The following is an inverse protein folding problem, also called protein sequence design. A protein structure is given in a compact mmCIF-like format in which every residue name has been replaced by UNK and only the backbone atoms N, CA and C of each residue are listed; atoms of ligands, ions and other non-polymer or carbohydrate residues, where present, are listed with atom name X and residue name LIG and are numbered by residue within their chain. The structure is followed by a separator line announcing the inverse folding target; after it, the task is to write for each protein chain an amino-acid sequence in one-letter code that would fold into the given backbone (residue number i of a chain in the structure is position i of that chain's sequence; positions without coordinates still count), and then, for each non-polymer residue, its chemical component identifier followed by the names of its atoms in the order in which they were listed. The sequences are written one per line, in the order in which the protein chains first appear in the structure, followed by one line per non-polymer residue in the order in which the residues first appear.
data_IF_620162724867
#
_entry.id   IF_620162724867
#
_cell.length_a   1.000
_cell.length_b   1.000
_cell.length_c   1.000
_cell.angle_alpha   90.00
_cell.angle_beta   90.00
_cell.angle_gamma   90.00
#
_symmetry.space_group_name_H-M   'P 1'
#
loop_
_entity.id
_entity.type
_entity.pdbx_description
1 polymer ?
#
# COMPACT_ATOMS: atom_id res chain seq x y z
N UNK A 1 36.40 14.21 -60.22
CA UNK A 1 36.69 14.60 -58.62
C UNK A 1 35.46 14.20 -58.06
N UNK A 2 35.60 13.15 -57.31
CA UNK A 2 34.57 12.46 -56.63
C UNK A 2 34.83 12.51 -55.42
N UNK A 3 35.10 13.33 -54.46
CA UNK A 3 34.60 13.47 -52.54
C UNK A 3 33.53 13.02 -52.16
N UNK A 4 33.64 11.65 -52.00
CA UNK A 4 32.35 11.24 -50.90
C UNK A 4 32.31 11.72 -48.99
N UNK A 5 31.24 12.52 -48.92
CA UNK A 5 30.99 12.96 -47.71
C UNK A 5 30.62 11.61 -46.79
N UNK A 6 31.52 11.14 -46.25
CA UNK A 6 31.85 10.53 -44.66
C UNK A 6 31.96 11.60 -43.60
N UNK A 7 30.74 11.06 -43.11
CA UNK A 7 30.24 11.25 -41.86
C UNK A 7 31.39 10.93 -40.43
N UNK A 8 31.81 12.25 -40.49
CA UNK A 8 32.93 11.72 -38.91
C UNK A 8 32.37 11.37 -37.79
N UNK A 9 32.80 9.97 -37.40
CA UNK A 9 32.22 10.07 -36.14
C UNK A 9 33.93 10.04 -35.08
N UNK A 10 32.89 10.59 -34.09
CA UNK A 10 34.05 11.17 -33.34
C UNK A 10 34.43 10.17 -32.52
N UNK A 11 35.93 9.93 -32.22
CA UNK A 11 36.45 8.98 -31.79
C UNK A 11 37.13 9.54 -30.70
N UNK A 12 35.89 8.91 -29.66
CA UNK A 12 36.78 9.44 -28.25
C UNK A 12 37.95 8.63 -27.49
N UNK A 13 38.62 9.36 -27.56
CA UNK A 13 40.10 8.55 -26.86
C UNK A 13 40.00 7.48 -25.85
N UNK A 14 39.62 6.37 -26.29
CA UNK A 14 39.37 5.39 -25.22
C UNK A 14 40.59 4.26 -24.86
N UNK A 15 41.43 4.70 -23.69
CA UNK A 15 42.89 4.16 -23.10
C UNK A 15 42.58 2.90 -23.74
N UNK A 16 43.87 1.94 -23.21
CA UNK A 16 43.62 0.39 -23.72
C UNK A 16 43.16 -0.33 -23.06
N UNK A 17 42.57 0.23 -21.79
CA UNK A 17 41.76 -0.49 -21.01
C UNK A 17 40.25 -1.08 -21.58
N UNK A 18 39.66 -0.05 -22.14
CA UNK A 18 38.90 0.13 -23.13
C UNK A 18 38.36 -1.01 -24.43
N UNK A 19 39.30 -1.73 -24.52
CA UNK A 19 39.48 -2.60 -25.54
C UNK A 19 38.85 -4.20 -24.71
N UNK A 20 39.76 -4.21 -22.96
CA UNK A 20 39.34 -5.38 -22.37
C UNK A 20 37.93 -5.00 -21.73
N UNK A 21 37.11 -3.32 -21.54
CA UNK A 21 35.59 -3.75 -21.35
C UNK A 21 34.59 -4.65 -21.10
N UNK A 22 34.85 -5.32 -22.63
CA UNK A 22 33.74 -6.49 -23.31
C UNK A 22 34.39 -7.76 -22.48
N UNK A 23 35.52 -8.07 -22.45
CA UNK A 23 35.40 -9.52 -21.17
C UNK A 23 34.69 -8.91 -19.56
N UNK A 24 34.92 -7.51 -19.06
CA UNK A 24 34.24 -7.64 -17.73
C UNK A 24 33.15 -7.73 -17.83
N UNK A 25 32.62 -7.37 -19.04
CA UNK A 25 30.94 -6.95 -19.28
C UNK A 25 30.64 -8.82 -18.89
N UNK A 26 31.70 -9.58 -20.02
CA UNK A 26 30.88 -11.12 -20.60
C UNK A 26 31.51 -11.77 -19.05
N UNK A 27 32.02 -11.42 -18.34
CA UNK A 27 32.52 -11.78 -16.67
C UNK A 27 31.02 -11.56 -15.91
N UNK A 28 30.92 -10.21 -15.86
CA UNK A 28 29.66 -9.89 -15.18
C UNK A 28 28.38 -10.66 -15.52
N UNK A 29 28.21 -10.73 -17.19
CA UNK A 29 27.23 -11.95 -17.66
C UNK A 29 27.36 -13.55 -17.26
N UNK A 30 28.20 -14.24 -17.19
CA UNK A 30 28.51 -15.64 -17.21
C UNK A 30 28.32 -15.40 -15.19
N UNK A 31 28.59 -14.90 -14.60
CA UNK A 31 28.13 -14.98 -12.82
C UNK A 31 26.66 -14.32 -12.40
N UNK A 32 25.81 -13.60 -13.52
CA UNK A 32 24.72 -13.47 -13.36
C UNK A 32 23.93 -14.65 -13.75
N UNK A 33 23.99 -15.75 -15.06
CA UNK A 33 23.99 -16.52 -15.77
C UNK A 33 24.25 -17.79 -14.86
N UNK A 34 25.46 -18.04 -13.86
CA UNK A 34 25.65 -19.14 -12.92
C UNK A 34 24.77 -19.14 -11.70
N UNK A 35 24.38 -17.64 -11.20
CA UNK A 35 23.38 -17.53 -10.28
C UNK A 35 21.93 -17.65 -10.72
N UNK A 36 21.96 -17.68 -12.14
CA UNK A 36 20.22 -18.03 -12.38
C UNK A 36 20.04 -19.83 -12.94
N UNK A 37 21.09 -20.36 -12.70
CA UNK A 37 21.45 -22.05 -13.13
C UNK A 37 21.27 -22.30 -14.04
N UNK A 38 21.92 -21.41 -14.68
CA UNK A 38 22.31 -21.57 -16.18
C UNK A 38 22.91 -23.14 -16.45
N UNK A 39 23.76 -23.40 -15.59
CA UNK A 39 24.85 -24.95 -15.81
C UNK A 39 23.58 -25.91 -15.67
N UNK A 40 22.62 -25.94 -15.13
CA UNK A 40 21.76 -27.43 -15.11
C UNK A 40 20.58 -27.41 -15.50
N UNK A 41 20.17 -25.96 -15.83
CA UNK A 41 18.26 -25.70 -16.40
C UNK A 41 18.89 -25.38 -18.12
N UNK A 42 19.86 -24.48 -18.10
CA UNK A 42 19.97 -24.42 -20.01
C UNK A 42 20.61 -25.14 -20.53
N UNK A 43 22.05 -25.85 -19.97
CA UNK A 43 23.10 -26.82 -20.38
C UNK A 43 22.24 -27.95 -20.80
N UNK A 44 21.48 -28.10 -19.76
CA UNK A 44 21.46 -29.82 -20.04
C UNK A 44 19.98 -29.86 -20.52
N UNK A 45 19.20 -28.97 -20.27
CA UNK A 45 17.84 -29.02 -20.93
C UNK A 45 17.93 -28.81 -22.67
N UNK A 46 18.82 -28.34 -23.01
CA UNK A 46 18.93 -27.64 -24.36
C UNK A 46 20.14 -28.09 -25.19
N UNK A 47 20.87 -29.47 -24.15
CA UNK A 47 22.28 -30.06 -24.42
C UNK A 47 23.29 -28.85 -25.09
N UNK A 48 23.43 -27.43 -24.78
CA UNK A 48 24.48 -26.86 -25.38
C UNK A 48 25.65 -26.96 -24.49
N UNK A 49 26.96 -26.58 -25.07
CA UNK A 49 27.98 -26.28 -24.42
C UNK A 49 28.08 -25.26 -23.52
N UNK A 50 28.63 -25.25 -22.68
CA UNK A 50 28.93 -23.75 -21.89
C UNK A 50 29.88 -23.16 -22.24
N UNK A 51 29.37 -22.09 -21.91
CA UNK A 51 29.50 -20.51 -22.42
C UNK A 51 31.03 -19.92 -21.76
N UNK A 52 32.39 -20.19 -22.75
CA UNK A 52 33.23 -19.46 -22.06
C UNK A 52 33.42 -17.97 -21.78
N UNK A 53 34.06 -17.11 -20.74
CA UNK A 53 34.45 -15.67 -20.90
C UNK A 53 34.62 -14.83 -21.68
N UNK A 54 35.25 -15.63 -23.24
CA UNK A 54 35.33 -14.86 -24.59
C UNK A 54 34.22 -15.41 -25.57
N UNK A 55 33.42 -15.96 -25.06
CA UNK A 55 32.67 -16.56 -26.51
C UNK A 55 31.58 -15.76 -27.04
N UNK A 56 31.12 -14.77 -25.90
CA UNK A 56 30.32 -13.47 -26.77
C UNK A 56 31.44 -12.45 -27.51
N UNK A 57 32.86 -12.37 -26.76
CA UNK A 57 33.16 -11.27 -26.49
C UNK A 57 34.34 -11.57 -27.99
N UNK A 58 34.49 -12.38 -28.30
CA UNK A 58 35.09 -12.56 -29.66
C UNK A 58 34.42 -13.25 -30.77
N UNK A 59 34.37 -12.63 -31.98
CA UNK A 59 33.53 -13.57 -33.28
C UNK A 59 34.68 -14.35 -33.65
N UNK A 60 34.17 -15.51 -33.05
CA UNK A 60 34.21 -17.24 -33.97
C UNK A 60 33.73 -17.73 -34.88
N UNK A 61 32.39 -17.81 -34.12
CA UNK A 61 31.45 -18.39 -35.59
C UNK A 61 29.78 -17.78 -35.07
N UNK A 62 29.84 -16.78 -35.85
CA UNK A 62 28.83 -15.70 -36.31
C UNK A 62 27.81 -16.70 -36.05
N UNK A 63 27.51 -17.74 -37.06
CA UNK A 63 26.22 -18.17 -37.27
C UNK A 63 25.65 -18.95 -35.71
N UNK A 64 26.61 -19.72 -34.89
CA UNK A 64 26.58 -20.20 -33.65
C UNK A 64 26.24 -19.37 -32.46
N UNK A 65 26.90 -18.30 -32.71
CA UNK A 65 26.67 -17.68 -31.46
C UNK A 65 25.94 -16.62 -31.51
N UNK A 66 25.18 -16.21 -32.85
CA UNK A 66 23.54 -15.78 -32.95
C UNK A 66 22.36 -16.59 -32.42
N UNK A 67 22.84 -17.78 -32.74
CA UNK A 67 21.62 -19.30 -32.23
C UNK A 67 22.01 -19.27 -30.71
N UNK A 68 22.99 -19.46 -30.44
CA UNK A 68 23.65 -19.22 -28.89
C UNK A 68 23.11 -18.05 -27.97
N UNK A 69 22.89 -16.61 -28.53
CA UNK A 69 22.16 -15.86 -28.40
C UNK A 69 20.82 -15.34 -28.33
N UNK A 70 20.11 -16.31 -29.30
CA UNK A 70 18.98 -16.17 -29.68
C UNK A 70 17.96 -17.43 -28.49
N UNK A 71 18.93 -18.46 -28.39
CA UNK A 71 18.50 -19.45 -27.71
C UNK A 71 18.51 -18.70 -26.07
N UNK A 72 19.44 -18.58 -25.77
CA UNK A 72 19.64 -18.31 -23.99
C UNK A 72 18.94 -16.89 -24.23
N UNK A 73 18.94 -16.08 -24.69
CA UNK A 73 17.98 -14.87 -24.75
C UNK A 73 16.06 -15.47 -24.62
N UNK A 74 16.44 -16.54 -25.44
CA UNK A 74 14.62 -16.84 -25.26
C UNK A 74 14.77 -17.69 -24.05
N UNK A 75 15.36 -18.49 -23.60
CA UNK A 75 15.68 -18.93 -21.91
C UNK A 75 15.62 -17.65 -21.02
N UNK A 76 16.38 -16.47 -20.90
CA UNK A 76 15.76 -15.42 -19.85
C UNK A 76 14.65 -15.38 -20.33
N UNK A 77 14.02 -14.72 -21.14
CA UNK A 77 12.31 -14.39 -21.50
C UNK A 77 11.25 -15.26 -21.14
N UNK A 78 11.57 -16.60 -20.81
CA UNK A 78 11.13 -17.58 -20.37
C UNK A 78 11.19 -17.49 -18.70
N UNK A 79 12.20 -17.21 -18.41
CA UNK A 79 12.54 -17.19 -16.83
C UNK A 79 12.03 -15.92 -16.04
N UNK A 80 11.88 -15.03 -17.13
CA UNK A 80 11.11 -13.50 -16.89
C UNK A 80 9.29 -13.43 -16.96
N UNK A 81 9.15 -14.55 -17.73
CA UNK A 81 7.95 -14.38 -18.64
C UNK A 81 7.02 -15.95 -18.45
N UNK A 82 6.02 -16.11 -18.11
CA UNK A 82 5.07 -17.51 -17.96
C UNK A 82 4.84 -17.86 -19.48
N UNK A 83 5.18 -17.59 -20.25
CA UNK A 83 5.07 -18.12 -21.61
C UNK A 83 5.32 -17.95 -23.07
N UNK A 84 5.61 -18.78 -23.48
CA UNK A 84 6.78 -19.46 -24.81
C UNK A 84 6.65 -18.58 -25.90
N UNK A 85 7.96 -18.07 -26.52
CA UNK A 85 8.52 -17.02 -27.19
C UNK A 85 7.47 -17.29 -28.37
N UNK A 86 6.79 -18.44 -29.04
CA UNK A 86 5.96 -18.75 -30.23
C UNK A 86 4.65 -18.01 -29.99
N UNK A 87 4.37 -17.17 -29.10
CA UNK A 87 3.84 -16.15 -29.11
C UNK A 87 3.73 -15.12 -29.37
N UNK A 88 4.83 -14.74 -29.43
CA UNK A 88 5.02 -13.46 -29.98
C UNK A 88 5.77 -13.15 -30.79
N UNK A 89 5.37 -13.89 -31.93
CA UNK A 89 5.30 -14.05 -33.38
C UNK A 89 4.43 -12.83 -34.01
N UNK A 90 3.54 -12.76 -32.90
CA UNK A 90 2.69 -11.52 -34.15
C UNK A 90 3.09 -10.19 -32.98
N UNK A 91 3.21 -9.37 -33.53
CA UNK A 91 3.64 -7.78 -32.73
C UNK A 91 3.07 -6.53 -32.64
N UNK A 92 1.98 -7.91 -32.23
CA UNK A 92 0.40 -7.08 -31.65
C UNK A 92 -0.35 -8.04 -30.61
N UNK A 93 -0.86 -7.77 -30.09
CA UNK A 93 -1.92 -8.47 -29.13
C UNK A 93 -1.60 -8.33 -27.49
N UNK A 94 -2.11 -9.50 -26.47
CA UNK A 94 -2.20 -8.86 -24.87
C UNK A 94 -0.35 -9.33 -24.72
N UNK A 95 -0.24 -10.41 -25.02
CA UNK A 95 1.32 -10.69 -24.90
C UNK A 95 2.25 -9.65 -25.25
N UNK A 96 2.44 -8.71 -26.87
CA UNK A 96 3.28 -7.68 -26.64
C UNK A 96 3.12 -6.68 -25.58
N UNK A 97 1.83 -6.42 -24.95
CA UNK A 97 1.35 -5.08 -24.38
C UNK A 97 2.06 -5.33 -22.87
N UNK A 98 1.93 -7.04 -22.84
CA UNK A 98 2.24 -7.22 -21.04
C UNK A 98 4.02 -7.17 -20.94
N UNK A 99 4.54 -8.02 -22.71
CA UNK A 99 6.11 -7.62 -22.39
C UNK A 99 6.08 -6.03 -22.28
N UNK A 100 6.19 -5.10 -23.43
CA UNK A 100 6.21 -3.88 -22.67
C UNK A 100 5.78 -3.00 -21.61
N UNK A 101 5.13 -3.34 -21.12
CA UNK A 101 4.41 -3.19 -20.09
C UNK A 101 5.30 -3.40 -19.07
N UNK A 102 5.89 -4.12 -19.20
CA UNK A 102 6.81 -4.80 -17.62
C UNK A 102 8.55 -4.20 -18.01
N UNK A 103 8.79 -4.18 -19.13
CA UNK A 103 9.92 -3.46 -19.63
C UNK A 103 9.88 -1.95 -19.15
N UNK A 104 8.93 -1.47 -19.50
CA UNK A 104 8.69 -0.40 -19.32
C UNK A 104 8.38 0.29 -17.92
N UNK A 105 8.20 -0.36 -16.81
CA UNK A 105 8.03 -0.78 -15.34
C UNK A 105 8.97 -1.11 -14.80
N UNK A 106 10.32 -1.83 -15.39
CA UNK A 106 11.55 -2.13 -15.42
C UNK A 106 12.75 -0.43 -15.95
N UNK A 107 12.15 -0.06 -16.75
CA UNK A 107 12.87 1.48 -17.36
C UNK A 107 12.16 2.39 -16.17
N UNK A 108 11.46 2.36 -16.11
CA UNK A 108 10.63 3.07 -14.78
C UNK A 108 11.07 3.32 -13.61
N UNK A 109 11.92 2.08 -13.06
CA UNK A 109 12.35 1.49 -11.68
C UNK A 109 13.62 2.28 -11.73
N UNK A 110 14.43 1.97 -12.62
CA UNK A 110 15.53 2.61 -13.51
C UNK A 110 16.04 4.25 -13.38
N UNK A 111 15.26 4.30 -14.01
CA UNK A 111 14.53 6.43 -13.74
C UNK A 111 14.02 6.73 -12.12
N UNK A 112 13.68 5.77 -11.24
CA UNK A 112 13.73 6.16 -9.97
C UNK A 112 11.81 7.14 -10.35
N UNK A 113 11.08 6.44 -10.90
CA UNK A 113 9.93 7.22 -11.19
C UNK A 113 9.14 7.64 -10.44
N UNK A 114 8.86 8.71 -9.40
CA UNK A 114 8.31 8.52 -8.50
C UNK A 114 6.94 9.28 -8.83
N UNK A 115 5.52 8.05 -8.78
CA UNK A 115 4.45 8.48 -9.18
C UNK A 115 3.60 10.00 -8.32
N UNK A 116 3.48 10.94 -8.64
CA UNK A 116 2.76 11.97 -8.23
C UNK A 116 1.41 11.67 -7.91
N UNK A 117 1.56 11.42 -6.81
CA UNK A 117 -0.14 11.49 -5.69
C UNK A 117 -1.04 12.18 -6.80
N UNK A 118 -2.52 11.72 -6.93
CA UNK A 118 -3.30 12.63 -7.30
C UNK A 118 -4.06 13.75 -6.69
N UNK A 119 -3.89 14.61 -6.56
CA UNK A 119 -4.57 15.95 -6.20
C UNK A 119 -5.58 15.67 -5.93
N UNK A 120 -6.50 15.10 -4.77
CA UNK A 120 -8.35 15.63 -5.28
C UNK A 120 -8.50 17.01 -4.68
N UNK A 121 -8.54 17.39 -4.83
CA UNK A 121 -9.33 18.96 -4.40
C UNK A 121 -10.25 18.72 -3.98
N UNK A 122 -10.40 19.03 -2.49
CA UNK A 122 -12.05 19.02 -1.99
C UNK A 122 -12.63 20.41 -2.42
N UNK A 123 -13.70 19.67 -2.79
CA UNK A 123 -14.97 20.96 -2.75
C UNK A 123 -15.20 21.92 -1.55
N UNK A 124 -14.14 23.29 -1.61
CA UNK A 124 -14.49 24.23 -0.92
C UNK A 124 -15.49 25.04 -1.21
N UNK A 125 -16.72 24.61 -0.65
CA UNK A 125 -17.91 25.63 -0.87
C UNK A 125 -17.02 26.43 0.23
N UNK A 126 -16.67 27.50 -0.19
CA UNK A 126 -17.29 29.03 1.15
C UNK A 126 -16.73 30.44 0.12
N UNK A 127 -17.38 31.16 0.11
CA UNK A 127 -17.34 32.20 -0.67
C UNK A 127 -15.98 33.11 0.02
N UNK A 128 -14.67 33.53 -1.02
CA UNK A 128 -14.11 34.49 -0.95
C UNK A 128 -13.66 35.09 -2.12
N UNK A 129 -14.50 36.25 -2.53
CA UNK A 129 -13.41 36.71 -3.61
C UNK A 129 -11.96 37.29 -3.53
N UNK A 130 -11.23 36.84 -3.81
CA UNK A 130 -9.77 37.51 -3.53
C UNK A 130 -8.98 37.25 -5.10
N UNK A 131 -9.49 38.20 -6.36
CA UNK A 131 -8.21 38.73 -6.73
C UNK A 131 -6.80 38.39 -6.41
N UNK A 132 -6.77 37.52 -7.47
CA UNK A 132 -4.70 37.37 -7.41
C UNK A 132 -4.74 36.82 -8.77
N UNK A 133 -4.45 37.65 -9.58
CA UNK A 133 -3.07 37.82 -10.47
C UNK A 133 -3.19 36.72 -12.29
N UNK A 134 -3.70 36.33 -12.79
CA UNK A 134 -3.65 35.86 -14.29
C UNK A 134 -3.06 37.08 -14.83
N UNK A 135 -1.83 37.06 -15.20
CA UNK A 135 -0.86 37.72 -16.01
C UNK A 135 0.43 37.30 -15.51
N UNK A 136 0.98 36.50 -16.52
CA UNK A 136 2.52 36.23 -16.73
C UNK A 136 2.93 35.36 -17.93
N UNK A 137 1.82 35.15 -18.65
CA UNK A 137 1.71 34.48 -19.99
C UNK A 137 1.36 34.80 -21.67
N UNK A 138 1.31 35.93 -21.82
CA UNK A 138 0.78 36.15 -23.27
C UNK A 138 1.73 37.08 -23.93
N UNK A 139 2.85 36.31 -24.86
CA UNK A 139 3.35 36.75 -25.61
C UNK A 139 2.67 37.53 -26.81
N UNK A 140 3.05 38.61 -26.66
CA UNK A 140 1.78 39.50 -27.69
C UNK A 140 2.50 39.74 -29.13
N UNK A 141 1.84 39.65 -30.36
CA UNK A 141 2.15 39.05 -31.87
C UNK A 141 3.38 40.43 -32.42
N UNK A 142 3.21 41.72 -31.08
CA UNK A 142 4.30 42.80 -31.72
C UNK A 142 5.17 42.27 -31.38
N UNK A 143 5.94 41.75 -30.56
CA UNK A 143 7.12 40.95 -30.11
C UNK A 143 7.59 39.87 -31.41
N UNK A 144 6.78 39.41 -32.02
CA UNK A 144 7.15 38.13 -32.78
C UNK A 144 7.67 38.88 -34.58
N UNK A 145 6.83 39.90 -34.71
CA UNK A 145 6.97 41.28 -35.75
C UNK A 145 8.32 42.10 -35.84
N UNK A 146 8.72 42.29 -34.58
CA UNK A 146 10.14 43.24 -34.15
C UNK A 146 11.02 42.20 -34.37
N UNK A 147 11.23 40.69 -34.20
CA UNK A 147 12.11 39.88 -34.18
C UNK A 147 12.40 39.84 -35.86
N UNK A 148 10.80 39.46 -36.19
CA UNK A 148 11.11 39.44 -37.69
C UNK A 148 11.91 40.33 -38.52
N UNK A 149 11.72 41.47 -38.31
CA UNK A 149 12.38 42.65 -39.10
C UNK A 149 13.89 42.82 -38.52
N UNK A 150 14.10 42.56 -37.60
CA UNK A 150 15.78 42.35 -37.09
C UNK A 150 16.50 41.11 -38.25
N UNK A 151 16.02 40.52 -38.20
CA UNK A 151 16.29 39.07 -39.33
C UNK A 151 16.71 40.08 -40.79
N UNK A 152 15.84 40.48 -41.31
CA UNK A 152 15.86 40.79 -42.53
C UNK A 152 16.59 41.71 -43.34
N UNK A 153 17.30 42.82 -41.90
CA UNK A 153 18.57 43.58 -42.35
C UNK A 153 19.83 43.27 -42.16
N UNK A 154 20.33 42.31 -41.56
CA UNK A 154 21.91 41.91 -41.53
C UNK A 154 22.10 41.32 -42.57
N UNK A 155 21.17 41.14 -43.85
CA UNK A 155 22.15 41.06 -44.91
C UNK A 155 22.00 41.57 -46.12
N UNK A 156 22.64 42.23 -46.21
CA UNK A 156 22.91 43.48 -47.57
C UNK A 156 24.68 43.85 -47.09
N UNK A 157 25.53 42.73 -47.22
CA UNK A 157 27.04 43.64 -47.94
C UNK A 157 27.47 42.34 -48.77
N UNK A 158 27.28 42.10 -50.31
CA UNK A 158 28.31 41.89 -50.92
C UNK A 158 28.36 42.44 -51.77
N UNK A 159 29.92 42.92 -51.54
CA UNK A 159 30.86 43.59 -52.75
C UNK A 159 30.85 42.79 -54.30
N UNK A 160 30.63 43.54 -55.20
CA UNK A 160 30.41 43.20 -56.71
C UNK A 160 31.39 43.58 -57.29
N UNK A 161 32.23 42.89 -56.95
CA UNK A 161 33.68 42.46 -58.12
C UNK A 161 33.51 41.70 -59.45
N UNK A 162 33.01 42.95 -60.34
CA UNK A 162 33.04 42.56 -61.93
C UNK A 162 34.64 41.98 -62.47
N UNK A 163 33.89 40.40 -62.53
CA UNK A 163 34.81 39.45 -63.09
C UNK A 163 34.76 39.91 -64.95
N UNK A 164 35.41 39.57 -65.08
CA UNK A 164 35.91 39.94 -66.47
C UNK A 164 35.25 38.62 -67.38
N UNK A 165 33.87 39.12 -68.27
CA UNK A 165 32.90 38.05 -68.93
C UNK A 165 34.29 37.69 -69.97
N UNK A 166 34.56 36.56 -69.50
CA UNK A 166 35.48 35.50 -70.82
C UNK A 166 35.40 35.20 -72.03
N UNK A 167 35.17 35.82 -72.92
CA UNK A 167 34.70 35.81 -74.25
C UNK A 167 34.46 34.16 -75.05
N UNK A 168 34.88 33.39 -74.54
CA UNK A 168 35.31 32.01 -74.86
C UNK A 168 34.24 30.53 -74.31
N UNK A 169 33.76 31.62 -73.24
CA UNK A 169 32.60 30.51 -72.68
C UNK A 169 31.62 31.06 -73.27
N UNK A 170 31.08 32.31 -73.98
CA UNK A 170 30.08 32.94 -74.82
C UNK A 170 30.02 31.83 -76.13
N UNK A 171 31.87 31.68 -76.68
CA UNK A 171 31.44 30.64 -77.82
C UNK A 171 31.15 28.87 -77.25
N UNK A 172 30.99 28.44 -76.12
CA UNK A 172 30.77 26.98 -75.97
C UNK A 172 29.26 27.34 -75.36
N UNK A 173 28.73 28.34 -75.09
CA UNK A 173 27.34 28.47 -74.79
C UNK A 173 26.22 28.36 -76.50
N UNK A 174 27.30 28.55 -77.36
CA UNK A 174 26.64 28.79 -78.87
C UNK A 174 26.47 27.62 -79.80
N UNK A 175 27.36 26.64 -78.65
CA UNK A 175 27.28 24.94 -79.49
C UNK A 175 26.25 24.66 -78.57
N UNK A 176 25.77 24.81 -76.80
CA UNK A 176 24.86 24.42 -76.22
C UNK A 176 23.17 25.15 -77.15
N UNK A 177 23.59 25.80 -77.60
CA UNK A 177 21.98 26.85 -78.57
C UNK A 177 21.49 25.84 -79.07
N UNK A 178 21.48 24.36 -79.58
CA UNK A 178 21.14 22.99 -79.57
C UNK A 178 19.90 22.76 -78.66
N UNK A 179 20.46 22.87 -77.18
CA UNK A 179 20.07 21.81 -76.11
C UNK A 179 18.90 23.09 -75.13
N UNK A 180 18.87 23.84 -75.60
CA UNK A 180 18.37 24.45 -74.64
C UNK A 180 17.03 24.56 -74.54
N UNK A 181 16.03 24.03 -75.92
CA UNK A 181 14.82 24.12 -76.64
C UNK A 181 14.68 22.83 -75.77
N UNK A 182 15.06 21.51 -75.80
CA UNK A 182 15.25 20.15 -75.64
C UNK A 182 14.72 19.86 -74.01
N UNK A 183 15.74 20.72 -73.23
CA UNK A 183 16.11 21.07 -71.89
C UNK A 183 14.80 21.93 -71.12
N UNK A 184 14.10 22.85 -72.24
CA UNK A 184 12.73 23.65 -71.87
C UNK A 184 11.89 22.81 -72.18
N UNK A 185 12.10 22.07 -73.10
CA UNK A 185 10.13 21.39 -73.35
C UNK A 185 10.95 20.15 -72.30
N UNK A 186 11.92 19.66 -71.58
CA UNK A 186 11.94 18.56 -70.85
C UNK A 186 11.15 19.44 -69.11
N UNK A 187 11.68 20.55 -68.92
CA UNK A 187 11.14 21.48 -67.74
C UNK A 187 9.46 21.57 -67.94
N UNK A 188 9.47 21.91 -69.05
CA UNK A 188 7.93 21.83 -69.24
C UNK A 188 7.33 20.54 -69.30
N UNK A 189 7.74 19.40 -69.45
CA UNK A 189 7.29 17.83 -69.21
C UNK A 189 7.52 18.12 -67.91
N UNK A 190 8.23 18.12 -67.13
CA UNK A 190 8.93 17.63 -65.74
C UNK A 190 7.38 18.80 -64.73
N UNK A 191 7.28 20.04 -65.30
CA UNK A 191 6.75 21.06 -64.23
C UNK A 191 5.68 20.13 -65.25
N UNK A 192 4.65 20.10 -65.90
CA UNK A 192 3.53 18.97 -65.98
C UNK A 192 3.19 17.91 -64.85
N UNK A 193 4.37 17.22 -65.18
CA UNK A 193 4.00 15.94 -64.17
C UNK A 193 3.96 16.16 -62.91
N UNK A 194 4.89 17.44 -62.39
CA UNK A 194 4.95 17.76 -61.18
C UNK A 194 3.22 18.02 -60.86
N UNK A 195 2.57 19.01 -61.89
CA UNK A 195 1.66 19.49 -61.47
C UNK A 195 0.23 17.98 -61.32
N UNK A 196 0.05 17.53 -61.84
CA UNK A 196 -0.37 16.31 -62.46
C UNK A 196 -0.25 14.91 -60.92
N UNK A 197 0.62 15.23 -60.64
CA UNK A 197 1.14 14.15 -59.48
C UNK A 197 0.65 14.95 -57.61
N UNK A 198 1.12 16.53 -57.99
CA UNK A 198 0.77 17.32 -56.97
C UNK A 198 -0.79 17.24 -56.55
N UNK A 199 -1.73 17.55 -58.20
CA UNK A 199 -3.01 17.40 -58.19
C UNK A 199 -3.44 15.99 -57.68
N UNK A 200 -2.89 14.88 -58.18
CA UNK A 200 -3.25 13.28 -57.49
C UNK A 200 -2.82 13.53 -56.30
N UNK A 201 -1.95 13.68 -55.95
CA UNK A 201 -2.16 14.00 -54.12
C UNK A 201 -2.53 14.55 -53.19
N UNK A 202 -2.72 15.64 -53.72
CA UNK A 202 -3.82 16.46 -53.13
C UNK A 202 -5.02 16.29 -53.09
N UNK A 203 -5.62 15.56 -54.13
CA UNK A 203 -6.60 14.49 -54.27
C UNK A 203 -6.88 13.35 -53.24
N UNK A 204 -5.65 12.42 -52.83
CA UNK A 204 -5.48 11.31 -52.32
C UNK A 204 -5.50 11.81 -51.09
N UNK A 205 -4.91 13.20 -50.48
CA UNK A 205 -5.31 13.48 -49.25
C UNK A 205 -6.58 13.88 -48.83
N UNK A 206 -7.11 14.51 -49.42
CA UNK A 206 -8.25 15.02 -49.24
C UNK A 206 -9.59 13.89 -48.88
N UNK A 207 -9.27 12.74 -49.99
CA UNK A 207 -9.86 11.72 -49.42
C UNK A 207 -9.68 10.92 -48.15
N UNK A 208 -8.32 10.91 -48.33
CA UNK A 208 -7.73 10.46 -46.15
C UNK A 208 -8.49 11.35 -45.45
N UNK A 209 -8.49 12.42 -45.86
CA UNK A 209 -8.84 14.13 -44.64
C UNK A 209 -9.83 13.78 -44.79
N UNK A 210 -11.16 13.35 -45.63
CA UNK A 210 -12.75 13.01 -45.58
C UNK A 210 -12.97 11.57 -44.80
N UNK A 211 -11.77 10.59 -44.95
CA UNK A 211 -12.22 9.47 -44.34
C UNK A 211 -11.80 8.89 -42.64
N UNK A 212 -10.88 10.04 -42.46
CA UNK A 212 -10.63 10.40 -41.29
C UNK A 212 -11.24 11.21 -40.45
N UNK A 213 -12.15 12.45 -41.25
CA UNK A 213 -13.00 12.75 -40.15
C UNK A 213 -14.22 12.08 -40.19
N UNK A 214 -14.99 11.33 -40.99
CA UNK A 214 -16.35 10.82 -41.21
C UNK A 214 -15.49 9.07 -39.62
N UNK A 215 -14.73 8.63 -39.55
CA UNK A 215 -14.16 7.95 -38.55
C UNK A 215 -14.15 8.59 -37.37
N UNK A 216 -13.40 9.83 -37.16
CA UNK A 216 -13.51 10.13 -36.15
C UNK A 216 -14.95 10.94 -35.80
N UNK A 217 -16.45 11.16 -36.65
CA UNK A 217 -17.13 11.25 -36.29
C UNK A 217 -18.02 9.93 -35.87
N UNK A 218 -17.84 8.97 -36.20
CA UNK A 218 -18.13 7.59 -36.04
C UNK A 218 -17.64 7.40 -34.50
N UNK A 219 -16.28 6.99 -34.15
CA UNK A 219 -16.03 7.02 -33.07
C UNK A 219 -16.35 7.63 -31.68
N UNK A 220 -16.89 9.55 -31.91
CA UNK A 220 -17.28 10.45 -31.18
C UNK A 220 -18.50 9.99 -31.21
N UNK A 221 -19.38 9.38 -32.15
CA UNK A 221 -20.56 8.95 -31.81
C UNK A 221 -20.75 7.55 -30.81
N UNK A 222 -20.05 6.77 -31.38
CA UNK A 222 -19.99 5.22 -30.58
C UNK A 222 -19.46 5.67 -29.26
N UNK A 223 -18.47 6.48 -28.74
CA UNK A 223 -17.84 7.37 -27.56
C UNK A 223 -19.48 7.84 -26.58
N UNK A 224 -20.32 8.69 -27.57
CA UNK A 224 -21.38 9.20 -26.85
C UNK A 224 -22.72 8.01 -26.09
N UNK A 225 -22.25 6.88 -26.93
CA UNK A 225 -23.71 5.98 -27.00
C UNK A 225 -23.31 4.89 -25.56
N UNK A 226 -21.85 4.47 -26.37
CA UNK A 226 -21.22 3.84 -24.80
C UNK A 226 -21.26 4.84 -23.47
N UNK A 227 -20.70 5.76 -23.53
CA UNK A 227 -20.94 6.58 -22.28
C UNK A 227 -22.29 6.92 -21.67
N UNK A 228 -23.26 6.95 -22.38
CA UNK A 228 -24.63 7.03 -21.92
C UNK A 228 -25.27 5.43 -21.63
N UNK A 229 -24.89 4.42 -21.83
CA UNK A 229 -25.00 3.09 -20.82
C UNK A 229 -23.73 3.18 -19.96
N UNK A 230 -22.78 3.33 -19.90
CA UNK A 230 -21.86 3.20 -18.62
C UNK A 230 -22.58 4.31 -17.62
N UNK A 231 -23.08 5.45 -18.00
CA UNK A 231 -24.04 6.73 -16.90
C UNK A 231 -24.71 5.95 -16.06
N UNK A 232 -25.49 5.34 -16.79
CA UNK A 232 -27.03 4.54 -16.36
C UNK A 232 -26.21 2.81 -15.09
N UNK A 233 -25.29 1.98 -15.73
CA UNK A 233 -24.37 1.13 -15.06
C UNK A 233 -23.70 1.96 -13.44
N UNK A 234 -22.53 3.14 -13.53
CA UNK A 234 -22.26 3.89 -12.87
C UNK A 234 -23.30 4.57 -11.58
N UNK A 235 -24.72 4.83 -12.21
CA UNK A 235 -25.80 5.03 -11.11
C UNK A 235 -26.31 3.75 -10.65
N UNK A 236 -26.72 2.84 -11.22
CA UNK A 236 -26.83 1.57 -10.16
C UNK A 236 -25.73 1.21 -9.40
N UNK A 237 -24.92 1.31 -9.90
CA UNK A 237 -23.41 0.87 -9.01
C UNK A 237 -23.49 1.80 -7.38
N UNK A 238 -23.88 3.46 -8.24
CA UNK A 238 -23.96 4.36 -6.71
C UNK A 238 -25.01 4.10 -5.83
N UNK A 239 -26.21 3.45 -6.77
CA UNK A 239 -27.46 3.67 -5.69
C UNK A 239 -27.19 1.97 -5.02
N UNK A 240 -26.81 0.82 -5.10
CA UNK A 240 -25.94 -0.14 -5.15
C UNK A 240 -25.26 -0.07 -3.74
N UNK A 241 -23.95 0.93 -4.02
CA UNK A 241 -23.29 1.11 -3.10
C UNK A 241 -23.66 1.90 -1.57
N UNK A 242 -24.85 2.82 -1.96
CA UNK A 242 -25.49 3.82 -1.10
C UNK A 242 -26.66 2.61 -0.14
N UNK A 243 -26.69 2.04 -0.53
CA UNK A 243 -27.72 0.78 0.20
C UNK A 243 -27.22 0.22 0.88
N UNK A 244 -25.70 -0.24 0.53
CA UNK A 244 -24.91 -1.30 1.24
C UNK A 244 -24.51 -1.06 2.41
N UNK A 245 -23.81 0.70 2.13
CA UNK A 245 -23.75 1.24 3.58
C UNK A 245 -24.44 1.83 4.54
N UNK A 246 -25.99 1.70 4.16
CA UNK A 246 -27.41 1.85 4.71
C UNK A 246 -27.41 1.04 5.52
N UNK A 247 -27.11 -0.63 4.83
CA UNK A 247 -27.03 -1.91 5.48
C UNK A 247 -26.53 -2.47 6.76
N UNK A 248 -25.11 -2.06 5.83
CA UNK A 248 -23.71 -1.97 7.75
C UNK A 248 -24.56 -1.53 8.24
N UNK A 249 -24.41 0.21 8.25
CA UNK A 249 -24.80 0.62 9.42
C UNK A 249 -26.05 0.42 10.21
N UNK A 250 -27.01 0.09 9.48
CA UNK A 250 -28.08 -0.84 10.57
C UNK A 250 -27.81 -2.16 11.40
N UNK A 251 -27.05 -2.72 10.43
CA UNK A 251 -26.29 -4.03 11.20
C UNK A 251 -25.67 -3.63 12.20
N UNK A 252 -24.58 -2.30 12.19
CA UNK A 252 -24.05 -2.05 13.24
C UNK A 252 -24.27 -1.56 14.40
N UNK A 253 -25.81 -0.74 14.16
CA UNK A 253 -26.78 -0.64 15.04
C UNK A 253 -27.56 -1.39 15.98
N UNK A 254 -27.99 -2.69 15.35
CA UNK A 254 -28.67 -3.90 15.42
C UNK A 254 -28.01 -4.95 16.13
N UNK A 255 -26.54 -4.50 16.11
CA UNK A 255 -25.04 -5.78 16.63
C UNK A 255 -25.25 -5.01 18.09
N UNK A 256 -24.96 -3.42 17.79
CA UNK A 256 -24.79 -2.90 18.89
C UNK A 256 -25.90 -3.23 20.03
N UNK A 257 -27.26 -3.03 19.71
CA UNK A 257 -28.16 -3.55 20.05
C UNK A 257 -28.21 -4.29 21.25
N UNK A 258 -27.68 -6.07 20.31
CA UNK A 258 -27.91 -7.50 21.04
C UNK A 258 -26.60 -7.28 21.44
N UNK A 259 -25.24 -6.54 21.60
CA UNK A 259 -24.70 -6.77 22.60
C UNK A 259 -25.26 -6.06 23.75
N UNK A 260 -25.53 -5.54 23.65
CA UNK A 260 -25.90 -4.45 25.18
C UNK A 260 -27.25 -5.32 25.73
N UNK A 261 -28.39 -5.44 24.87
CA UNK A 261 -28.82 -6.57 25.44
C UNK A 261 -28.46 -8.26 26.21
N UNK A 262 -27.48 -8.64 25.77
CA UNK A 262 -26.54 -9.64 26.20
C UNK A 262 -26.08 -9.12 27.17
N UNK A 263 -25.48 -7.90 27.31
CA UNK A 263 -24.78 -7.60 28.36
C UNK A 263 -25.74 -7.18 29.94
N UNK A 264 -26.61 -6.67 29.57
CA UNK A 264 -28.31 -6.73 30.34
C UNK A 264 -28.55 -8.37 30.65
N UNK A 265 -29.01 -9.29 30.60
CA UNK A 265 -29.10 -10.42 30.56
C UNK A 265 -27.69 -10.96 31.48
N UNK A 266 -26.62 -10.97 31.16
CA UNK A 266 -25.74 -11.44 32.02
C UNK A 266 -25.92 -10.58 33.21
N UNK A 267 -26.13 -9.58 33.29
CA UNK A 267 -26.29 -8.33 34.69
C UNK A 267 -27.58 -9.16 35.58
N UNK A 268 -28.75 -9.29 34.80
CA UNK A 268 -29.99 -9.52 35.25
C UNK A 268 -29.82 -11.51 35.61
N UNK A 269 -29.11 -12.01 35.30
CA UNK A 269 -28.60 -13.76 35.49
C UNK A 269 -27.69 -13.29 36.78
N UNK A 270 -26.73 -12.58 37.21
CA UNK A 270 -26.18 -12.65 37.86
C UNK A 270 -26.44 -11.85 39.44
N UNK A 271 -27.37 -11.13 39.23
CA UNK A 271 -28.80 -10.66 39.83
C UNK A 271 -29.15 -11.95 40.93
N UNK A 272 -29.76 -12.53 39.34
CA UNK A 272 -30.83 -13.84 39.92
C UNK A 272 -29.74 -15.04 40.75
N UNK A 273 -28.44 -15.15 40.22
CA UNK A 273 -27.84 -16.02 40.97
C UNK A 273 -27.39 -15.97 42.42
N UNK A 274 -27.39 -14.11 42.49
CA UNK A 274 -26.82 -13.09 43.76
C UNK A 274 -28.08 -14.19 44.78
N UNK A 275 -29.24 -13.60 43.96
CA UNK A 275 -30.54 -13.66 44.91
C UNK A 275 -30.86 -15.36 45.25
N UNK A 276 -30.46 -16.62 45.06
CA UNK A 276 -30.39 -17.63 44.80
C UNK A 276 -29.11 -17.80 45.86
N UNK A 277 -28.12 -17.76 45.87
CA UNK A 277 -27.29 -17.55 47.11
C UNK A 277 -27.39 -17.16 48.14
N UNK A 278 -28.22 -15.86 48.25
CA UNK A 278 -28.52 -15.46 49.52
C UNK A 278 -29.58 -16.44 50.30
N UNK A 279 -30.81 -16.96 49.02
CA UNK A 279 -31.94 -17.66 49.19
C UNK A 279 -31.39 -18.95 49.88
N UNK A 280 -30.29 -19.39 49.63
CA UNK A 280 -29.61 -20.76 49.65
C UNK A 280 -28.84 -20.51 51.37
N UNK A 281 -28.16 -19.92 51.40
CA UNK A 281 -27.83 -18.89 52.72
C UNK A 281 -28.87 -18.70 53.78
N UNK A 282 -29.92 -18.12 53.21
CA UNK A 282 -31.13 -18.03 54.53
C UNK A 282 -31.08 -19.27 54.73
N UNK A 283 -31.51 -20.10 54.07
CA UNK A 283 -32.15 -21.90 53.79
C UNK A 283 -31.33 -22.14 54.55
N UNK A 284 -29.81 -22.09 54.34
CA UNK A 284 -28.98 -22.94 55.21
C UNK A 284 -28.53 -22.37 56.66
N UNK A 285 -28.76 -21.07 56.62
CA UNK A 285 -29.19 -20.72 58.63
C UNK A 285 -30.62 -20.85 59.10
N UNK A 286 -31.68 -20.85 58.41
CA UNK A 286 -32.69 -21.14 58.73
C UNK A 286 -32.21 -22.57 59.26
N UNK A 287 -31.84 -23.65 58.33
CA UNK A 287 -31.82 -25.22 58.63
C UNK A 287 -30.57 -25.69 59.98
N UNK A 288 -29.94 -24.54 59.80
CA UNK A 288 -28.70 -24.44 60.79
C UNK A 288 -29.11 -24.83 62.28
N UNK A 289 -29.76 -26.27 62.99
CA UNK A 289 -29.90 -26.37 63.89
C UNK A 289 -28.86 -25.68 65.49
N UNK A 290 -27.89 -25.56 64.78
CA UNK A 290 -26.98 -24.85 65.31
C UNK A 290 -27.20 -24.09 66.89
N UNK A 291 -27.46 -23.11 66.41
CA UNK A 291 -28.39 -22.04 67.51
C UNK A 291 -28.95 -22.50 68.72
N UNK A 292 -29.82 -23.67 67.76
CA UNK A 292 -30.94 -24.28 68.96
C UNK A 292 -30.01 -25.07 69.88
N UNK A 293 -28.89 -26.25 69.27
CA UNK A 293 -28.31 -26.52 70.28
C UNK A 293 -27.33 -26.10 71.15
N UNK A 294 -26.55 -24.70 70.22
CA UNK A 294 -25.82 -23.75 71.43
C UNK A 294 -26.50 -23.00 72.76
N UNK A 295 -28.51 -22.87 72.53
CA UNK A 295 -28.92 -22.63 73.56
C UNK A 295 -29.25 -23.84 74.89
N UNK A 296 -29.51 -24.88 73.67
CA UNK A 296 -29.67 -26.36 74.70
C UNK A 296 -28.40 -26.30 75.33
N UNK A 297 -26.78 -26.26 74.70
CA UNK A 297 -25.56 -26.22 76.06
C UNK A 297 -25.60 -25.18 77.04
N UNK A 298 -25.83 -24.21 76.75
CA UNK A 298 -26.29 -22.90 77.89
C UNK A 298 -26.98 -23.36 78.56
N UNK A 299 -28.04 -23.82 78.46
CA UNK A 299 -29.42 -24.54 79.27
C UNK A 299 -28.73 -25.44 80.26
N UNK A 300 -27.92 -26.02 80.01
CA UNK A 300 -27.46 -27.70 80.64
C UNK A 300 -26.29 -26.84 81.32
N UNK A 301 -25.59 -26.26 81.53
CA UNK A 301 -24.53 -25.68 82.07
C UNK A 301 -25.43 -24.71 83.06
N UNK A 302 -25.96 -23.82 83.00
CA UNK A 302 -26.65 -23.27 83.86
C UNK A 302 -27.67 -24.36 85.00
N UNK A 303 -27.98 -25.21 84.23
CA UNK A 303 -28.47 -26.23 85.53
C UNK A 303 -27.53 -27.05 86.03
N UNK A 304 -26.32 -27.46 85.31
CA UNK A 304 -24.98 -27.58 86.42
C UNK A 304 -24.60 -26.93 87.73
N UNK A 305 -24.57 -25.63 87.37
CA UNK A 305 -24.23 -24.43 88.32
C UNK A 305 -25.44 -23.89 89.32
N UNK A 306 -26.35 -24.29 88.97
CA UNK A 306 -27.53 -24.33 89.81
C UNK A 306 -27.43 -25.83 90.80
N UNK A 307 -27.48 -26.73 90.35
CA UNK A 307 -27.06 -28.00 91.31
C UNK A 307 -26.13 -27.58 92.00
N UNK A 308 -24.64 -26.86 91.66
CA UNK A 308 -22.92 -26.63 92.56
C UNK A 308 -23.91 -25.42 93.68
N UNK A 309 -25.26 -24.71 93.38
CA UNK A 309 -25.05 -23.76 93.76
C UNK A 309 -25.98 -24.08 95.16
N UNK A 310 -26.79 -24.92 95.06
CA UNK A 310 -27.71 -25.84 95.88
C UNK A 310 -26.65 -26.14 96.92
N UNK A 311 -25.45 -26.87 96.76
CA UNK A 311 -24.79 -28.01 97.04
C UNK A 311 -24.09 -26.81 98.07
N UNK A 312 -23.56 -25.94 97.41
CA UNK A 312 -22.96 -24.52 97.95
C UNK A 312 -23.72 -24.15 99.26
N UNK A 313 -24.80 -23.47 98.81
CA UNK A 313 -26.09 -23.45 99.90
C UNK A 313 -26.55 -24.28 100.96
N UNK A 314 -26.38 -25.58 100.75
CA UNK A 314 -26.44 -26.60 101.74
C UNK A 314 -25.86 -27.02 102.49
N UNK A 315 -23.90 -26.46 102.20
CA UNK A 315 -22.71 -26.67 102.77
C UNK A 315 -22.98 -25.54 104.17
N UNK A 316 -23.00 -24.65 103.40
CA UNK A 316 -23.39 -23.04 103.74
C UNK A 316 -24.17 -23.01 105.42
N UNK A 317 -25.32 -23.49 104.63
CA UNK A 317 -26.40 -23.78 105.65
C UNK A 317 -26.26 -24.93 106.81
N UNK A 318 -25.69 -25.66 106.33
CA UNK A 318 -25.28 -26.74 107.82
C UNK A 318 -24.01 -26.02 108.48
N UNK A 319 -23.17 -25.38 107.77
CA UNK A 319 -22.01 -24.68 108.59
C UNK A 319 -22.51 -23.65 109.73
N UNK A 320 -23.59 -22.68 108.95
CA UNK A 320 -24.15 -21.72 109.78
C UNK A 320 -24.93 -22.85 111.23
N UNK A 321 -25.58 -23.46 111.20
CA UNK A 321 -26.27 -24.20 111.76
C UNK A 321 -25.38 -25.38 113.20
N UNK A 322 -24.02 -25.55 112.48
CA UNK A 322 -23.38 -26.61 113.68
C UNK A 322 -22.80 -24.80 113.93
N UNK A 323 -22.27 -24.07 113.65
CA UNK A 323 -21.89 -22.50 114.39
C UNK A 323 -22.69 -22.85 115.50
N UNK A 324 -23.98 -22.50 115.43
CA UNK A 324 -25.08 -21.81 116.17
C UNK A 324 -25.25 -23.00 117.19
N UNK A 325 -25.53 -24.28 116.78
CA UNK A 325 -25.22 -25.61 117.78
C UNK A 325 -23.88 -25.37 118.56
N UNK A 326 -22.61 -25.24 118.28
CA UNK A 326 -21.68 -24.95 119.07
C UNK A 326 -21.38 -23.81 120.22
N UNK A 327 -22.19 -22.74 119.09
CA UNK A 327 -22.73 -21.49 120.60
C UNK A 327 -23.32 -22.07 121.35
N UNK A 328 -24.94 -22.56 121.05
CA UNK A 328 -25.60 -22.89 122.08
C UNK A 328 -24.93 -24.05 123.21
N UNK A 329 -24.26 -24.95 122.67
CA UNK A 329 -23.37 -25.99 123.38
C UNK A 329 -22.46 -25.36 124.32
N UNK A 330 -21.88 -24.20 123.94
CA UNK A 330 -21.03 -23.26 124.91
C UNK A 330 -21.39 -22.56 125.70
N UNK A 331 -22.67 -22.01 125.36
CA UNK A 331 -23.66 -21.48 126.07
C UNK A 331 -24.10 -22.43 127.52
N UNK A 332 -23.85 -23.59 127.06
CA UNK A 332 -24.70 -24.78 128.26
C UNK A 332 -23.23 -25.03 129.04
N UNK A 333 -22.26 -25.25 128.32
CA UNK A 333 -20.91 -25.28 128.94
C UNK A 333 -20.31 -24.01 130.18
N UNK A 334 -20.26 -22.94 129.79
CA UNK A 334 -20.53 -21.87 130.26
C UNK A 334 -21.39 -21.87 131.66
N UNK A 335 -22.56 -21.87 131.53
CA UNK A 335 -23.69 -22.10 132.76
C UNK A 335 -23.28 -23.18 134.13
N UNK A 336 -22.31 -24.64 133.36
CA UNK A 336 -21.99 -25.87 134.26
C UNK A 336 -20.92 -25.24 135.24
N UNK A 337 -20.03 -24.24 134.34
CA UNK A 337 -18.87 -23.74 135.53
C UNK A 337 -19.18 -22.14 135.36
N UNK A 338 -18.91 -21.20 136.20
CA UNK A 338 -18.84 -20.23 136.44
C UNK A 338 -17.70 -20.01 136.95
N UNK A 339 -16.91 -18.66 136.38
CA UNK A 339 -15.58 -18.42 136.54
C UNK A 339 -15.84 -17.31 138.07
N UNK A 340 -14.76 -18.03 138.84
CA UNK A 340 -14.55 -17.37 139.99
C UNK A 340 -13.74 -15.79 139.96
N UNK A 341 -14.10 -14.47 140.67
CA UNK A 341 -13.60 -13.62 141.11
C UNK A 341 -12.58 -13.79 141.49
N UNK A 342 -11.15 -13.07 141.38
CA UNK A 342 -10.48 -12.27 142.28
C UNK A 342 -9.58 -11.36 141.55
N UNK A 343 -9.95 -9.87 141.76
CA UNK A 343 -9.35 -9.19 142.06
C UNK A 343 -7.91 -8.32 141.85
N UNK A 344 -8.25 -7.21 141.07
CA UNK A 344 -7.55 -5.97 141.45
C UNK A 344 -5.94 -5.38 140.69
N UNK A 345 -5.65 -4.29 140.24
CA UNK A 345 -4.76 -3.54 140.23
C UNK A 345 -3.62 -3.70 139.44
N UNK A 346 -3.06 -2.99 138.15
CA UNK A 346 -2.54 -1.80 138.62
C UNK A 346 -2.04 -1.00 137.14
N UNK A 347 -2.91 -0.18 136.91
CA UNK A 347 -2.63 1.21 136.28
C UNK A 347 -1.28 1.35 135.10
N UNK A 348 -1.18 1.62 133.93
CA UNK A 348 -1.04 3.17 133.33
C UNK A 348 -1.88 3.15 132.05
#
# INVERSE_FOLDING_TARGET
MEERRQSRTEVVDAGPGYAYSIYVSMEGLLDKLKLLNYDTEFSQEFKMKNINRHYFALQTNPGEQFFMFSSLAAWLIRKMWDFPPSKLKQGWGEQVIFVLSRLADQALKKQAFSWKRPIILPEDDDGNDSVLDADDSEVTLEKIEEEMIAEAYEEEESEDEGEILDLEALRNLSIAKQDWRSHLEQIRQHRKYIDDTVTSTKSQLDKLYTDISRSLEKIGSREKYLNNQLEQLVLEYRTAQDQLSQVREQYKSVSGGVTERSRTLSQITEELDQVKQEMDERGSNMTDGKPLVNIRKALSKLKVELSQMDVRIGVASHTLLQAKLKERGNLQRAINNPPTLNNFTTIF
#
